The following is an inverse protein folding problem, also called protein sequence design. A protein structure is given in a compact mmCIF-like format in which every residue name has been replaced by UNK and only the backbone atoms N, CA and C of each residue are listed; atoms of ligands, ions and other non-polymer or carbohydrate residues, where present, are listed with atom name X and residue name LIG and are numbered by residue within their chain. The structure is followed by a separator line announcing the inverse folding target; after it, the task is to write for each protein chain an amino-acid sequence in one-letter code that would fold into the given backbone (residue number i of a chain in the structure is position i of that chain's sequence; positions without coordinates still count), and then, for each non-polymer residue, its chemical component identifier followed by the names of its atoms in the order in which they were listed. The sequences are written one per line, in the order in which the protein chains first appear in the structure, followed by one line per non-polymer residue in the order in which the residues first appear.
data_IF_117587913974
#
_entry.id   IF_117587913974
#
_cell.length_a   1.000
_cell.length_b   1.000
_cell.length_c   1.000
_cell.angle_alpha   90.00
_cell.angle_beta   90.00
_cell.angle_gamma   90.00
#
_symmetry.space_group_name_H-M   'P 1'
#
loop_
_entity.id
_entity.type
_entity.pdbx_description
1 polymer ?
2 branched ?
3 non-polymer ?
4 non-polymer ?
5 water ?
#
# COMPACT_ATOMS: atom_id res chain seq x y z
N UNK A 6 13.62 4.78 -18.20
CA UNK A 6 12.33 4.05 -18.38
C UNK A 6 12.10 3.06 -17.23
N UNK A 7 10.83 2.88 -16.88
CA UNK A 7 10.50 1.98 -15.79
C UNK A 7 10.56 0.50 -16.11
N UNK A 8 10.48 -0.32 -15.06
CA UNK A 8 10.52 -1.77 -15.20
C UNK A 8 9.36 -2.30 -16.04
N UNK A 9 8.27 -1.55 -16.11
CA UNK A 9 7.12 -1.95 -16.89
C UNK A 9 7.57 -2.19 -18.33
N UNK A 10 8.50 -1.34 -18.78
CA UNK A 10 9.03 -1.41 -20.15
C UNK A 10 10.25 -2.30 -20.30
N UNK A 11 11.23 -2.15 -19.42
CA UNK A 11 12.46 -2.93 -19.48
C UNK A 11 12.36 -4.34 -18.92
N UNK A 12 11.40 -4.55 -18.02
CA UNK A 12 11.19 -5.84 -17.39
C UNK A 12 12.38 -6.19 -16.48
N UNK A 13 13.15 -5.17 -16.13
CA UNK A 13 14.30 -5.32 -15.23
C UNK A 13 14.06 -4.42 -14.03
N UNK A 14 14.18 -4.99 -12.83
CA UNK A 14 13.95 -4.24 -11.61
C UNK A 14 15.24 -3.87 -10.90
N UNK A 15 15.33 -2.61 -10.50
CA UNK A 15 16.52 -2.11 -9.82
C UNK A 15 16.67 -2.69 -8.41
N UNK A 16 17.85 -3.23 -8.14
CA UNK A 16 18.16 -3.77 -6.82
C UNK A 16 18.98 -2.64 -6.20
N UNK A 17 18.30 -1.70 -5.56
CA UNK A 17 18.99 -0.57 -4.97
C UNK A 17 19.94 -0.96 -3.85
N UNK A 18 19.61 -2.01 -3.10
CA UNK A 18 20.50 -2.47 -2.03
C UNK A 18 21.85 -2.83 -2.66
N UNK A 19 21.80 -3.56 -3.76
CA UNK A 19 23.00 -3.99 -4.46
C UNK A 19 23.77 -2.80 -5.02
N UNK A 20 23.05 -1.87 -5.63
CA UNK A 20 23.69 -0.68 -6.19
C UNK A 20 24.36 0.16 -5.12
N UNK A 21 23.86 0.08 -3.88
CA UNK A 21 24.44 0.84 -2.80
C UNK A 21 25.51 0.08 -2.01
N UNK A 22 25.96 -1.05 -2.56
CA UNK A 22 27.02 -1.79 -1.89
C UNK A 22 26.74 -3.07 -1.13
N UNK A 23 25.47 -3.43 -0.93
CA UNK A 23 25.15 -4.65 -0.21
C UNK A 23 25.33 -5.87 -1.12
N UNK A 24 25.82 -6.96 -0.56
CA UNK A 24 26.05 -8.16 -1.36
C UNK A 24 24.77 -8.90 -1.69
N UNK A 25 24.74 -9.53 -2.87
CA UNK A 25 23.58 -10.28 -3.32
C UNK A 25 23.14 -11.33 -2.30
N UNK A 26 24.11 -12.05 -1.73
CA UNK A 26 23.81 -13.09 -0.76
C UNK A 26 23.14 -12.53 0.48
N UNK A 27 23.69 -11.44 1.03
CA UNK A 27 23.11 -10.85 2.22
C UNK A 27 21.73 -10.25 1.95
N UNK A 28 21.51 -9.75 0.74
CA UNK A 28 20.21 -9.19 0.39
C UNK A 28 19.19 -10.34 0.32
N UNK A 29 19.56 -11.43 -0.33
CA UNK A 29 18.66 -12.57 -0.43
C UNK A 29 18.28 -13.07 0.95
N UNK A 30 19.28 -13.21 1.81
CA UNK A 30 19.07 -13.67 3.17
C UNK A 30 18.16 -12.73 3.95
N UNK A 31 18.39 -11.43 3.80
CA UNK A 31 17.59 -10.44 4.51
C UNK A 31 16.14 -10.42 4.07
N UNK A 32 15.90 -10.56 2.78
CA UNK A 32 14.52 -10.58 2.28
C UNK A 32 13.80 -11.81 2.82
N UNK A 33 14.45 -12.96 2.74
CA UNK A 33 13.87 -14.20 3.23
C UNK A 33 13.60 -14.12 4.75
N UNK A 34 14.57 -13.60 5.50
CA UNK A 34 14.42 -13.49 6.94
C UNK A 34 13.27 -12.56 7.32
N UNK A 35 13.11 -11.48 6.57
CA UNK A 35 12.04 -10.53 6.84
C UNK A 35 10.70 -11.25 6.65
N UNK A 36 10.59 -11.98 5.55
CA UNK A 36 9.37 -12.73 5.28
C UNK A 36 9.09 -13.73 6.41
N UNK A 37 10.11 -14.47 6.82
CA UNK A 37 9.94 -15.46 7.87
C UNK A 37 9.56 -14.84 9.20
N UNK A 38 10.09 -13.67 9.52
CA UNK A 38 9.75 -13.03 10.78
C UNK A 38 8.30 -12.57 10.81
N UNK A 39 7.73 -12.32 9.63
CA UNK A 39 6.34 -11.88 9.53
C UNK A 39 5.33 -13.00 9.30
N UNK A 40 5.72 -13.99 8.50
CA UNK A 40 4.83 -15.09 8.15
C UNK A 40 5.14 -16.44 8.77
N UNK A 41 6.33 -16.55 9.36
CA UNK A 41 6.71 -17.81 9.98
C UNK A 41 6.25 -17.86 11.42
N UNK A 42 6.59 -18.92 12.14
CA UNK A 42 6.16 -19.04 13.53
C UNK A 42 7.13 -18.35 14.50
N UNK A 43 7.25 -17.04 14.32
CA UNK A 43 8.10 -16.20 15.16
C UNK A 43 7.18 -15.24 15.90
N UNK A 44 6.63 -15.71 17.04
CA UNK A 44 5.71 -15.00 17.91
C UNK A 44 5.86 -13.49 18.16
N UNK A 45 7.08 -13.04 18.43
CA UNK A 45 7.30 -11.62 18.73
C UNK A 45 7.24 -10.67 17.56
N UNK A 46 7.40 -11.18 16.34
CA UNK A 46 7.41 -10.33 15.16
C UNK A 46 6.33 -10.64 14.13
N UNK A 47 5.78 -11.85 14.18
CA UNK A 47 4.79 -12.27 13.20
C UNK A 47 3.51 -11.43 13.17
N UNK A 48 2.89 -11.39 12.00
CA UNK A 48 1.64 -10.67 11.81
C UNK A 48 0.63 -11.54 11.08
N UNK A 49 1.08 -12.68 10.58
CA UNK A 49 0.22 -13.62 9.85
C UNK A 49 -0.07 -14.85 10.70
N UNK A 50 -1.35 -15.22 10.78
CA UNK A 50 -1.78 -16.37 11.56
C UNK A 50 -2.64 -17.29 10.72
N UNK A 51 -2.34 -18.59 10.79
CA UNK A 51 -3.08 -19.57 10.02
C UNK A 51 -4.21 -20.19 10.82
N UNK A 52 -5.31 -20.50 10.14
CA UNK A 52 -6.47 -21.10 10.78
C UNK A 52 -6.90 -22.32 9.97
N UNK A 53 -6.83 -23.50 10.58
CA UNK A 53 -7.21 -24.71 9.88
C UNK A 53 -6.28 -24.99 8.71
N UNK A 54 -6.83 -25.56 7.64
CA UNK A 54 -6.03 -25.89 6.45
C UNK A 54 -6.30 -25.01 5.25
N UNK A 55 -7.26 -24.09 5.35
CA UNK A 55 -7.58 -23.23 4.22
C UNK A 55 -7.85 -21.77 4.56
N UNK A 56 -7.52 -21.37 5.79
CA UNK A 56 -7.74 -19.99 6.22
C UNK A 56 -6.50 -19.35 6.84
N UNK A 57 -6.46 -18.03 6.81
CA UNK A 57 -5.34 -17.30 7.38
C UNK A 57 -5.65 -15.82 7.36
N UNK A 58 -4.99 -15.05 8.23
CA UNK A 58 -5.22 -13.62 8.27
C UNK A 58 -4.04 -12.86 8.86
N UNK A 59 -4.03 -11.55 8.63
CA UNK A 59 -3.00 -10.69 9.19
C UNK A 59 -3.68 -9.90 10.29
N UNK A 60 -3.05 -9.89 11.45
CA UNK A 60 -3.60 -9.20 12.61
C UNK A 60 -3.03 -7.81 12.85
N UNK A 61 -3.92 -6.83 12.97
CA UNK A 61 -3.46 -5.49 13.30
C UNK A 61 -3.26 -5.64 14.80
N UNK A 62 -2.01 -5.85 15.20
CA UNK A 62 -1.66 -6.06 16.60
C UNK A 62 -2.02 -4.91 17.53
N UNK A 63 -2.00 -3.68 17.00
CA UNK A 63 -2.31 -2.53 17.83
C UNK A 63 -3.79 -2.31 18.10
N UNK A 64 -4.63 -2.72 17.17
CA UNK A 64 -6.08 -2.55 17.33
C UNK A 64 -6.81 -3.88 17.55
N UNK A 65 -6.06 -4.96 17.54
CA UNK A 65 -6.60 -6.29 17.75
C UNK A 65 -7.75 -6.67 16.81
N UNK A 66 -7.61 -6.31 15.55
CA UNK A 66 -8.62 -6.61 14.56
C UNK A 66 -7.94 -7.01 13.25
N UNK A 67 -8.74 -7.38 12.26
CA UNK A 67 -8.24 -7.77 10.94
C UNK A 67 -8.80 -6.73 9.97
N UNK A 68 -7.91 -6.07 9.25
CA UNK A 68 -8.30 -5.01 8.32
C UNK A 68 -8.08 -5.33 6.86
N UNK A 69 -8.92 -4.78 5.98
CA UNK A 69 -8.77 -5.07 4.56
C UNK A 69 -7.43 -4.55 4.03
N UNK A 70 -6.92 -3.47 4.61
CA UNK A 70 -5.63 -2.97 4.15
C UNK A 70 -4.58 -4.03 4.42
N UNK A 71 -4.66 -4.65 5.60
CA UNK A 71 -3.71 -5.69 5.95
C UNK A 71 -3.87 -6.98 5.16
N UNK A 72 -5.11 -7.41 4.96
CA UNK A 72 -5.37 -8.63 4.21
C UNK A 72 -4.92 -8.46 2.75
N UNK A 73 -5.24 -7.31 2.16
CA UNK A 73 -4.85 -7.06 0.79
C UNK A 73 -3.32 -6.97 0.70
N UNK A 74 -2.69 -6.39 1.72
CA UNK A 74 -1.23 -6.30 1.75
C UNK A 74 -0.66 -7.71 1.78
N UNK A 75 -1.25 -8.56 2.63
CA UNK A 75 -0.80 -9.93 2.75
C UNK A 75 -0.87 -10.69 1.45
N UNK A 76 -1.95 -10.52 0.71
CA UNK A 76 -2.09 -11.19 -0.57
C UNK A 76 -1.03 -10.68 -1.54
N UNK A 77 -0.79 -9.38 -1.54
CA UNK A 77 0.23 -8.82 -2.43
C UNK A 77 1.60 -9.38 -2.07
N UNK A 78 1.91 -9.46 -0.77
CA UNK A 78 3.19 -10.01 -0.32
C UNK A 78 3.32 -11.47 -0.76
N UNK A 79 2.24 -12.23 -0.56
CA UNK A 79 2.24 -13.64 -0.90
C UNK A 79 2.46 -13.90 -2.39
N UNK A 80 1.80 -13.13 -3.25
CA UNK A 80 2.00 -13.35 -4.68
C UNK A 80 3.39 -12.94 -5.12
N UNK A 81 3.94 -11.88 -4.50
CA UNK A 81 5.29 -11.46 -4.85
C UNK A 81 6.30 -12.53 -4.43
N UNK A 82 5.99 -13.24 -3.35
CA UNK A 82 6.87 -14.30 -2.84
C UNK A 82 6.55 -15.68 -3.41
N UNK A 83 5.61 -15.73 -4.36
CA UNK A 83 5.21 -16.97 -5.00
C UNK A 83 4.72 -18.00 -3.99
N UNK A 84 3.86 -17.56 -3.08
CA UNK A 84 3.30 -18.42 -2.05
C UNK A 84 1.77 -18.46 -2.19
N UNK A 85 1.31 -19.28 -3.13
CA UNK A 85 -0.12 -19.41 -3.41
C UNK A 85 -0.89 -19.96 -2.22
N UNK A 86 -0.24 -20.82 -1.44
CA UNK A 86 -0.90 -21.41 -0.27
C UNK A 86 -1.32 -20.32 0.71
N UNK A 87 -0.44 -19.36 0.95
CA UNK A 87 -0.74 -18.27 1.86
C UNK A 87 -1.74 -17.31 1.22
N UNK A 88 -1.53 -17.01 -0.06
CA UNK A 88 -2.42 -16.11 -0.78
C UNK A 88 -3.86 -16.61 -0.67
N UNK A 89 -4.06 -17.89 -1.00
CA UNK A 89 -5.40 -18.47 -0.95
C UNK A 89 -6.01 -18.51 0.45
N UNK A 90 -5.20 -18.76 1.47
CA UNK A 90 -5.70 -18.79 2.84
C UNK A 90 -6.26 -17.41 3.21
N UNK A 91 -5.51 -16.36 2.88
CA UNK A 91 -5.92 -14.99 3.18
C UNK A 91 -7.14 -14.57 2.38
N UNK A 92 -7.13 -14.86 1.08
CA UNK A 92 -8.24 -14.50 0.21
C UNK A 92 -9.51 -15.25 0.63
N UNK A 93 -9.35 -16.50 1.06
CA UNK A 93 -10.50 -17.29 1.49
C UNK A 93 -11.14 -16.68 2.74
N UNK A 94 -10.29 -16.27 3.69
CA UNK A 94 -10.77 -15.66 4.93
C UNK A 94 -11.48 -14.35 4.58
N UNK A 95 -10.88 -13.59 3.66
CA UNK A 95 -11.43 -12.32 3.22
C UNK A 95 -12.82 -12.49 2.62
N UNK A 96 -12.97 -13.43 1.70
CA UNK A 96 -14.26 -13.67 1.06
C UNK A 96 -15.29 -14.21 2.03
N UNK A 97 -14.86 -15.08 2.94
CA UNK A 97 -15.76 -15.69 3.90
C UNK A 97 -16.28 -14.73 4.98
N UNK A 98 -15.38 -13.93 5.53
CA UNK A 98 -15.73 -13.02 6.61
C UNK A 98 -15.86 -11.54 6.33
N UNK A 99 -15.23 -11.05 5.26
CA UNK A 99 -15.26 -9.63 4.97
C UNK A 99 -16.17 -9.19 3.83
N UNK A 100 -16.29 -10.01 2.79
CA UNK A 100 -17.13 -9.63 1.66
C UNK A 100 -18.57 -9.41 2.10
N UNK A 101 -19.15 -8.29 1.67
CA UNK A 101 -20.52 -7.95 2.04
C UNK A 101 -21.54 -8.20 0.95
N UNK A 102 -22.62 -8.88 1.32
CA UNK A 102 -23.69 -9.19 0.38
C UNK A 102 -24.94 -8.38 0.75
N UNK A 103 -24.90 -7.73 1.92
CA UNK A 103 -26.03 -6.95 2.39
C UNK A 103 -25.62 -5.52 2.74
N UNK A 104 -26.59 -4.62 2.76
CA UNK A 104 -26.31 -3.24 3.11
C UNK A 104 -25.94 -2.36 1.92
N UNK A 105 -25.79 -1.08 2.19
CA UNK A 105 -25.47 -0.12 1.14
C UNK A 105 -24.10 -0.36 0.52
N UNK A 106 -23.23 -1.06 1.23
CA UNK A 106 -21.90 -1.34 0.71
C UNK A 106 -21.73 -2.78 0.21
N UNK A 107 -22.83 -3.41 -0.16
CA UNK A 107 -22.77 -4.76 -0.69
C UNK A 107 -21.88 -4.71 -1.93
N UNK A 108 -20.98 -5.69 -2.05
CA UNK A 108 -20.08 -5.70 -3.19
C UNK A 108 -18.69 -5.26 -2.78
N UNK A 109 -18.58 -4.67 -1.60
CA UNK A 109 -17.30 -4.23 -1.05
C UNK A 109 -16.95 -5.13 0.13
N UNK A 110 -15.78 -4.89 0.72
CA UNK A 110 -15.32 -5.68 1.85
C UNK A 110 -15.32 -4.89 3.16
N UNK A 111 -15.95 -5.44 4.19
CA UNK A 111 -16.01 -4.81 5.51
C UNK A 111 -14.56 -4.54 5.89
N UNK A 112 -14.25 -3.29 6.22
CA UNK A 112 -12.87 -2.93 6.51
C UNK A 112 -12.21 -3.48 7.77
N UNK A 113 -13.01 -3.74 8.79
CA UNK A 113 -12.47 -4.27 10.04
C UNK A 113 -13.32 -5.40 10.60
N UNK A 114 -12.65 -6.51 10.92
CA UNK A 114 -13.30 -7.68 11.50
C UNK A 114 -12.51 -8.14 12.71
N UNK A 115 -13.17 -8.91 13.57
CA UNK A 115 -12.48 -9.46 14.73
C UNK A 115 -11.80 -10.72 14.22
N UNK A 116 -10.81 -11.23 14.96
CA UNK A 116 -10.10 -12.44 14.55
C UNK A 116 -11.01 -13.64 14.26
N UNK A 117 -12.16 -13.70 14.93
CA UNK A 117 -13.09 -14.80 14.70
C UNK A 117 -13.94 -14.62 13.46
N UNK A 118 -13.74 -13.50 12.76
CA UNK A 118 -14.49 -13.25 11.54
C UNK A 118 -15.64 -12.27 11.62
N UNK A 119 -16.09 -11.96 12.84
CA UNK A 119 -17.19 -11.02 13.03
C UNK A 119 -16.84 -9.63 12.51
N UNK A 120 -17.76 -9.03 11.76
CA UNK A 120 -17.52 -7.70 11.21
C UNK A 120 -17.71 -6.62 12.27
N UNK A 121 -16.78 -5.68 12.34
CA UNK A 121 -16.86 -4.57 13.29
C UNK A 121 -17.53 -3.38 12.63
N UNK A 122 -17.66 -3.45 11.31
CA UNK A 122 -18.25 -2.37 10.52
C UNK A 122 -18.71 -2.94 9.19
N UNK A 123 -19.67 -2.26 8.56
CA UNK A 123 -20.16 -2.66 7.25
C UNK A 123 -19.69 -1.64 6.22
N UNK A 124 -18.70 -0.85 6.62
CA UNK A 124 -18.14 0.14 5.71
C UNK A 124 -16.82 -0.38 5.18
N UNK A 125 -16.46 -0.04 3.93
CA UNK A 125 -15.21 -0.51 3.33
C UNK A 125 -14.10 0.54 3.36
N UNK A 126 -12.90 0.12 2.94
CA UNK A 126 -11.73 0.99 2.87
C UNK A 126 -11.15 0.85 1.46
N UNK A 127 -11.29 1.90 0.63
CA UNK A 127 -10.78 1.88 -0.74
C UNK A 127 -9.35 1.42 -0.94
N UNK A 128 -8.45 1.72 -0.01
CA UNK A 128 -7.08 1.27 -0.20
C UNK A 128 -6.99 -0.25 -0.14
N UNK A 129 -7.93 -0.89 0.55
CA UNK A 129 -7.94 -2.33 0.61
C UNK A 129 -8.39 -2.87 -0.74
N UNK A 130 -9.51 -2.36 -1.25
CA UNK A 130 -10.04 -2.79 -2.53
C UNK A 130 -9.01 -2.72 -3.67
N UNK A 131 -8.30 -1.61 -3.78
CA UNK A 131 -7.33 -1.49 -4.87
C UNK A 131 -6.17 -2.48 -4.77
N UNK A 132 -5.75 -2.81 -3.55
CA UNK A 132 -4.67 -3.79 -3.38
C UNK A 132 -5.21 -5.19 -3.66
N UNK A 133 -6.45 -5.46 -3.25
CA UNK A 133 -7.04 -6.78 -3.53
C UNK A 133 -7.03 -6.99 -5.04
N UNK A 134 -7.51 -6.00 -5.77
CA UNK A 134 -7.60 -6.09 -7.22
C UNK A 134 -6.26 -6.37 -7.90
N UNK A 135 -5.23 -5.59 -7.59
CA UNK A 135 -3.96 -5.84 -8.25
C UNK A 135 -3.35 -7.16 -7.82
N UNK A 136 -3.49 -7.51 -6.54
CA UNK A 136 -2.95 -8.78 -6.05
C UNK A 136 -3.62 -9.93 -6.79
N UNK A 137 -4.93 -9.79 -7.02
CA UNK A 137 -5.69 -10.83 -7.72
C UNK A 137 -5.23 -10.93 -9.17
N UNK A 138 -4.98 -9.79 -9.82
CA UNK A 138 -4.49 -9.83 -11.20
C UNK A 138 -3.14 -10.54 -11.23
N UNK A 139 -2.26 -10.21 -10.30
CA UNK A 139 -0.95 -10.84 -10.24
C UNK A 139 -1.07 -12.34 -10.00
N UNK A 140 -1.99 -12.74 -9.13
CA UNK A 140 -2.20 -14.16 -8.84
C UNK A 140 -2.62 -14.89 -10.11
N UNK A 141 -3.55 -14.28 -10.85
CA UNK A 141 -4.04 -14.88 -12.09
C UNK A 141 -2.89 -15.06 -13.07
N UNK A 142 -2.04 -14.05 -13.15
CA UNK A 142 -0.91 -14.07 -14.09
C UNK A 142 0.20 -15.03 -13.70
N UNK A 143 0.45 -15.21 -12.40
CA UNK A 143 1.51 -16.11 -11.97
C UNK A 143 1.07 -17.57 -11.88
N UNK A 144 -0.14 -17.80 -11.39
CA UNK A 144 -0.63 -19.16 -11.21
C UNK A 144 -1.80 -19.59 -12.07
N UNK A 145 -2.44 -18.64 -12.73
CA UNK A 145 -3.59 -18.97 -13.56
C UNK A 145 -4.84 -18.99 -12.69
N UNK A 146 -5.99 -18.70 -13.29
CA UNK A 146 -7.25 -18.69 -12.56
C UNK A 146 -7.66 -20.09 -12.09
N UNK A 147 -8.23 -20.16 -10.89
CA UNK A 147 -8.67 -21.42 -10.34
C UNK A 147 -10.01 -21.81 -10.94
N UNK A 148 -10.34 -23.10 -10.85
CA UNK A 148 -11.59 -23.61 -11.41
C UNK A 148 -12.81 -23.33 -10.56
N UNK A 149 -12.61 -23.09 -9.27
CA UNK A 149 -13.72 -22.82 -8.36
C UNK A 149 -13.64 -21.44 -7.74
N UNK A 150 -14.79 -20.78 -7.60
CA UNK A 150 -14.82 -19.48 -6.98
C UNK A 150 -14.50 -19.69 -5.51
N UNK A 151 -13.92 -18.68 -4.85
CA UNK A 151 -13.54 -17.36 -5.37
C UNK A 151 -12.12 -17.32 -5.92
N UNK A 152 -11.59 -18.47 -6.33
CA UNK A 152 -10.24 -18.53 -6.83
C UNK A 152 -10.07 -18.22 -8.32
N UNK A 153 -11.14 -17.73 -8.93
CA UNK A 153 -11.10 -17.34 -10.34
C UNK A 153 -10.61 -15.88 -10.28
N UNK A 154 -9.34 -15.76 -9.88
CA UNK A 154 -8.66 -14.48 -9.67
C UNK A 154 -8.95 -13.30 -10.59
N UNK A 155 -8.65 -13.42 -11.87
CA UNK A 155 -8.87 -12.31 -12.79
C UNK A 155 -10.31 -11.82 -12.84
N UNK A 156 -11.27 -12.75 -12.79
CA UNK A 156 -12.67 -12.37 -12.81
C UNK A 156 -13.05 -11.62 -11.54
N UNK A 157 -12.50 -12.07 -10.41
CA UNK A 157 -12.77 -11.42 -9.13
C UNK A 157 -12.26 -9.99 -9.17
N UNK A 158 -11.05 -9.81 -9.72
CA UNK A 158 -10.43 -8.49 -9.82
C UNK A 158 -11.26 -7.55 -10.68
N UNK A 159 -11.63 -8.01 -11.87
CA UNK A 159 -12.42 -7.17 -12.77
C UNK A 159 -13.80 -6.85 -12.19
N UNK A 160 -14.39 -7.80 -11.49
CA UNK A 160 -15.70 -7.62 -10.87
C UNK A 160 -15.60 -6.55 -9.78
N UNK A 161 -14.58 -6.65 -8.95
CA UNK A 161 -14.39 -5.70 -7.86
C UNK A 161 -14.17 -4.28 -8.39
N UNK A 162 -13.32 -4.14 -9.40
CA UNK A 162 -13.05 -2.83 -9.96
C UNK A 162 -14.30 -2.28 -10.67
N UNK A 163 -15.16 -3.15 -11.16
CA UNK A 163 -16.38 -2.70 -11.80
C UNK A 163 -17.22 -1.99 -10.73
N UNK A 164 -17.34 -2.63 -9.58
CA UNK A 164 -18.11 -2.07 -8.47
C UNK A 164 -17.51 -0.74 -8.04
N UNK A 165 -16.18 -0.69 -7.91
CA UNK A 165 -15.49 0.52 -7.48
C UNK A 165 -15.80 1.73 -8.34
N UNK A 166 -16.00 1.49 -9.64
CA UNK A 166 -16.26 2.57 -10.57
C UNK A 166 -17.73 2.85 -10.81
N UNK A 167 -18.53 1.79 -10.90
CA UNK A 167 -19.96 1.91 -11.22
C UNK A 167 -21.01 1.78 -10.13
N UNK A 168 -20.60 1.50 -8.90
CA UNK A 168 -21.59 1.35 -7.82
C UNK A 168 -22.44 2.62 -7.71
N UNK A 169 -23.74 2.43 -7.53
CA UNK A 169 -24.64 3.57 -7.41
C UNK A 169 -25.49 3.75 -8.65
N UNK A 170 -25.00 3.24 -9.78
CA UNK A 170 -25.74 3.34 -11.04
C UNK A 170 -26.85 2.30 -11.02
N UNK A 171 -28.01 2.71 -10.49
CA UNK A 171 -29.14 1.79 -10.41
C UNK A 171 -29.25 1.18 -9.04
N UNK A 172 -28.64 1.82 -8.05
CA UNK A 172 -28.67 1.32 -6.69
C UNK A 172 -28.34 2.41 -5.70
N UNK A 173 -28.52 2.16 -4.39
CA UNK A 173 -28.23 3.15 -3.35
C UNK A 173 -26.74 3.24 -3.01
N UNK A 174 -25.95 2.37 -3.63
CA UNK A 174 -24.52 2.35 -3.36
C UNK A 174 -23.74 3.55 -3.86
N UNK A 175 -22.45 3.58 -3.55
CA UNK A 175 -21.57 4.67 -3.95
C UNK A 175 -20.27 4.11 -4.51
N UNK A 176 -19.69 4.80 -5.51
CA UNK A 176 -18.42 4.34 -6.09
C UNK A 176 -17.27 4.76 -5.19
N UNK A 177 -16.11 4.13 -5.36
CA UNK A 177 -14.95 4.48 -4.56
C UNK A 177 -14.07 5.54 -5.20
N UNK A 178 -14.43 5.93 -6.42
CA UNK A 178 -13.73 6.97 -7.15
C UNK A 178 -14.77 8.02 -7.55
N UNK A 179 -14.39 9.30 -7.47
CA UNK A 179 -15.31 10.34 -7.91
C UNK A 179 -15.21 10.28 -9.42
N UNK A 180 -16.34 10.10 -10.09
CA UNK A 180 -16.36 9.98 -11.55
C UNK A 180 -15.97 11.24 -12.31
N UNK A 181 -16.15 12.40 -11.69
CA UNK A 181 -15.82 13.66 -12.34
C UNK A 181 -14.33 13.98 -12.30
N UNK A 182 -13.71 13.88 -11.13
CA UNK A 182 -12.29 14.19 -11.01
C UNK A 182 -11.36 12.97 -11.09
N UNK A 183 -11.95 11.78 -11.16
CA UNK A 183 -11.19 10.53 -11.26
C UNK A 183 -10.25 10.24 -10.09
N UNK A 184 -10.56 10.80 -8.92
CA UNK A 184 -9.74 10.60 -7.73
C UNK A 184 -10.37 9.59 -6.78
N UNK A 185 -9.53 8.72 -6.20
CA UNK A 185 -10.02 7.74 -5.25
C UNK A 185 -10.50 8.50 -4.00
N UNK A 186 -11.54 7.99 -3.36
CA UNK A 186 -12.11 8.62 -2.17
C UNK A 186 -11.60 7.98 -0.88
N UNK A 187 -11.75 8.68 0.24
CA UNK A 187 -11.34 8.15 1.54
C UNK A 187 -12.28 6.97 1.86
N UNK A 188 -13.57 7.19 1.64
CA UNK A 188 -14.60 6.14 1.80
C UNK A 188 -15.68 6.47 0.77
N UNK A 189 -16.49 5.47 0.38
CA UNK A 189 -17.53 5.69 -0.62
C UNK A 189 -18.51 6.85 -0.45
N UNK A 190 -18.93 7.12 0.78
CA UNK A 190 -19.91 8.18 0.98
C UNK A 190 -19.43 9.60 1.27
N UNK A 191 -18.14 9.86 1.12
CA UNK A 191 -17.64 11.21 1.35
C UNK A 191 -17.04 11.76 0.07
N UNK A 192 -16.76 13.05 0.06
CA UNK A 192 -16.16 13.67 -1.11
C UNK A 192 -14.82 14.33 -0.78
N UNK A 193 -13.92 13.52 -0.23
CA UNK A 193 -12.56 13.96 0.05
C UNK A 193 -11.70 12.72 -0.07
N UNK A 194 -10.39 12.89 0.01
CA UNK A 194 -9.49 11.75 -0.20
C UNK A 194 -8.46 11.54 0.89
N UNK A 195 -7.48 10.69 0.57
CA UNK A 195 -6.39 10.32 1.47
C UNK A 195 -5.21 10.13 0.53
N UNK A 196 -4.23 11.05 0.55
CA UNK A 196 -3.05 10.95 -0.34
C UNK A 196 -2.39 9.58 -0.45
N UNK A 197 -2.22 8.90 0.68
CA UNK A 197 -1.58 7.58 0.70
C UNK A 197 -2.34 6.52 -0.09
N UNK A 198 -3.60 6.78 -0.42
CA UNK A 198 -4.43 5.84 -1.17
C UNK A 198 -4.18 5.92 -2.68
N UNK A 199 -3.53 6.99 -3.11
CA UNK A 199 -3.29 7.17 -4.55
C UNK A 199 -2.16 6.34 -5.11
N UNK A 200 -2.54 5.39 -5.96
CA UNK A 200 -1.59 4.46 -6.58
C UNK A 200 -1.68 4.55 -8.10
N UNK A 201 -1.16 5.64 -8.69
CA UNK A 201 -1.21 5.77 -10.14
C UNK A 201 -0.60 4.59 -10.90
N UNK A 202 0.44 3.98 -10.33
CA UNK A 202 1.08 2.84 -10.95
C UNK A 202 0.15 1.63 -10.98
N UNK A 203 -0.75 1.55 -10.01
CA UNK A 203 -1.72 0.45 -9.99
C UNK A 203 -2.78 0.72 -11.06
N UNK A 204 -3.21 1.97 -11.16
CA UNK A 204 -4.25 2.33 -12.13
C UNK A 204 -3.77 2.16 -13.56
N UNK A 205 -2.46 2.35 -13.79
CA UNK A 205 -1.89 2.16 -15.11
C UNK A 205 -2.13 0.71 -15.52
N UNK A 206 -1.91 -0.20 -14.58
CA UNK A 206 -2.11 -1.62 -14.86
C UNK A 206 -3.61 -1.94 -14.99
N UNK A 207 -4.45 -1.27 -14.21
CA UNK A 207 -5.89 -1.50 -14.31
C UNK A 207 -6.36 -1.08 -15.70
N UNK A 208 -5.71 -0.08 -16.29
CA UNK A 208 -6.11 0.39 -17.62
C UNK A 208 -5.79 -0.65 -18.70
N UNK A 209 -5.06 -1.69 -18.31
CA UNK A 209 -4.71 -2.75 -19.24
C UNK A 209 -5.49 -4.02 -18.97
N UNK A 210 -5.85 -4.25 -17.71
CA UNK A 210 -6.53 -5.48 -17.32
C UNK A 210 -7.97 -5.43 -16.81
N UNK A 211 -8.47 -4.25 -16.47
CA UNK A 211 -9.85 -4.14 -15.98
C UNK A 211 -10.81 -4.35 -17.15
N UNK A 212 -12.12 -4.33 -16.88
CA UNK A 212 -13.07 -4.49 -17.97
C UNK A 212 -12.76 -3.40 -18.98
N UNK A 213 -12.80 -3.75 -20.26
CA UNK A 213 -12.48 -2.78 -21.31
C UNK A 213 -13.23 -1.46 -21.23
N UNK A 214 -14.50 -1.51 -20.83
CA UNK A 214 -15.32 -0.31 -20.73
C UNK A 214 -14.77 0.70 -19.74
N UNK A 215 -13.88 0.27 -18.84
CA UNK A 215 -13.30 1.17 -17.84
C UNK A 215 -11.80 1.45 -18.02
N UNK A 216 -11.19 0.92 -19.07
CA UNK A 216 -9.76 1.13 -19.26
C UNK A 216 -9.36 2.58 -19.48
N UNK A 217 -10.17 3.34 -20.21
CA UNK A 217 -9.87 4.74 -20.43
C UNK A 217 -9.96 5.45 -19.08
N UNK A 218 -10.99 5.13 -18.30
CA UNK A 218 -11.17 5.73 -16.99
C UNK A 218 -9.94 5.51 -16.11
N UNK A 219 -9.43 4.28 -16.08
CA UNK A 219 -8.26 4.00 -15.25
C UNK A 219 -7.02 4.78 -15.68
N UNK A 220 -6.88 5.05 -16.97
CA UNK A 220 -5.74 5.82 -17.44
C UNK A 220 -5.90 7.24 -16.92
N UNK A 221 -7.15 7.74 -16.93
CA UNK A 221 -7.42 9.08 -16.47
C UNK A 221 -7.21 9.19 -14.95
N UNK A 222 -7.52 8.11 -14.23
CA UNK A 222 -7.35 8.08 -12.79
C UNK A 222 -5.86 8.13 -12.46
N UNK A 223 -5.05 7.44 -13.25
CA UNK A 223 -3.61 7.43 -13.04
C UNK A 223 -3.08 8.85 -13.19
N UNK A 224 -3.50 9.54 -14.24
CA UNK A 224 -3.06 10.91 -14.47
C UNK A 224 -3.57 11.84 -13.38
N UNK A 225 -4.84 11.70 -13.00
CA UNK A 225 -5.41 12.55 -11.96
C UNK A 225 -4.69 12.38 -10.62
N UNK A 226 -4.34 11.15 -10.28
CA UNK A 226 -3.64 10.89 -9.02
C UNK A 226 -2.24 11.48 -9.02
N UNK A 227 -1.55 11.41 -10.16
CA UNK A 227 -0.20 11.96 -10.22
C UNK A 227 -0.26 13.47 -10.01
N UNK A 228 -1.26 14.13 -10.60
CA UNK A 228 -1.40 15.57 -10.42
C UNK A 228 -1.83 15.91 -9.00
N UNK A 229 -2.67 15.06 -8.42
CA UNK A 229 -3.17 15.28 -7.06
C UNK A 229 -2.04 15.26 -6.04
N UNK A 230 -1.12 14.31 -6.18
CA UNK A 230 -0.01 14.22 -5.24
C UNK A 230 0.84 15.49 -5.25
N UNK A 231 0.93 16.15 -6.40
CA UNK A 231 1.71 17.37 -6.50
C UNK A 231 1.12 18.49 -5.65
N UNK A 232 -0.20 18.55 -5.53
CA UNK A 232 -0.82 19.60 -4.73
C UNK A 232 -1.07 19.18 -3.28
N UNK A 233 -0.96 17.89 -2.99
CA UNK A 233 -1.18 17.39 -1.63
C UNK A 233 0.09 17.45 -0.77
N UNK A 234 1.25 17.30 -1.40
CA UNK A 234 2.52 17.32 -0.67
C UNK A 234 2.98 18.75 -0.43
N UNK A 235 3.35 19.06 0.82
CA UNK A 235 3.81 20.39 1.15
C UNK A 235 5.00 20.73 0.25
N UNK A 236 5.00 21.93 -0.36
CA UNK A 236 6.07 22.37 -1.25
C UNK A 236 7.48 22.46 -0.70
N UNK A 237 7.63 22.63 0.61
CA UNK A 237 8.96 22.75 1.20
C UNK A 237 9.44 21.47 1.89
N UNK A 238 8.56 20.86 2.68
CA UNK A 238 8.91 19.64 3.43
C UNK A 238 8.62 18.35 2.67
N UNK A 239 7.69 18.41 1.73
CA UNK A 239 7.32 17.23 0.97
C UNK A 239 6.34 16.36 1.73
N UNK A 240 5.96 16.79 2.93
CA UNK A 240 5.05 16.02 3.76
C UNK A 240 3.59 16.13 3.32
N UNK A 241 2.90 14.99 3.28
CA UNK A 241 1.50 14.95 2.89
C UNK A 241 0.62 14.63 4.10
N UNK A 242 -0.59 15.20 4.13
CA UNK A 242 -1.50 14.95 5.25
C UNK A 242 -2.14 13.56 5.09
N UNK A 243 -2.71 13.04 6.18
CA UNK A 243 -3.36 11.74 6.11
C UNK A 243 -4.63 11.83 5.28
N UNK A 244 -5.48 12.82 5.58
CA UNK A 244 -6.71 13.05 4.82
C UNK A 244 -6.58 14.41 4.15
N UNK A 245 -7.12 14.54 2.95
CA UNK A 245 -7.05 15.80 2.23
C UNK A 245 -8.28 15.99 1.35
N UNK A 246 -8.68 17.24 1.16
CA UNK A 246 -9.80 17.55 0.30
C UNK A 246 -9.34 17.37 -1.14
N UNK A 247 -10.28 17.38 -2.07
CA UNK A 247 -9.89 17.22 -3.47
C UNK A 247 -9.02 18.39 -3.91
N UNK A 248 -9.14 19.53 -3.23
CA UNK A 248 -8.32 20.69 -3.59
C UNK A 248 -6.87 20.54 -3.11
N UNK A 249 -6.59 19.42 -2.46
CA UNK A 249 -5.24 19.15 -1.99
C UNK A 249 -4.90 19.54 -0.56
N UNK A 250 -5.67 20.46 0.02
CA UNK A 250 -5.39 20.91 1.38
C UNK A 250 -5.83 19.87 2.41
N UNK A 251 -5.20 19.88 3.59
CA UNK A 251 -5.54 18.90 4.64
C UNK A 251 -6.96 18.99 5.22
N UNK A 252 -7.52 17.83 5.54
CA UNK A 252 -8.82 17.75 6.18
C UNK A 252 -8.48 17.34 7.61
N UNK A 253 -8.52 18.30 8.52
CA UNK A 253 -8.18 18.03 9.91
C UNK A 253 -9.39 18.03 10.83
N UNK A 254 -10.57 17.87 10.25
CA UNK A 254 -11.81 17.86 11.02
C UNK A 254 -11.76 16.88 12.19
N UNK A 255 -11.06 15.76 12.01
CA UNK A 255 -10.95 14.76 13.07
C UNK A 255 -9.52 14.43 13.46
N UNK A 256 -8.59 15.32 13.13
CA UNK A 256 -7.20 15.12 13.48
C UNK A 256 -6.30 14.44 12.46
N UNK A 257 -6.84 14.18 11.26
CA UNK A 257 -6.08 13.52 10.20
C UNK A 257 -5.44 14.47 9.20
N UNK A 258 -5.30 15.74 9.56
CA UNK A 258 -4.72 16.68 8.61
C UNK A 258 -3.22 16.89 8.72
N UNK A 259 -2.53 15.99 9.41
CA UNK A 259 -1.10 16.12 9.59
C UNK A 259 -0.30 14.95 9.04
N UNK A 260 1.02 15.03 9.17
CA UNK A 260 1.90 13.96 8.69
C UNK A 260 2.00 12.90 9.79
N UNK A 261 1.32 11.78 9.58
CA UNK A 261 1.32 10.69 10.53
C UNK A 261 1.22 9.35 9.80
N UNK A 262 0.83 8.31 10.53
CA UNK A 262 0.74 6.95 9.98
C UNK A 262 0.36 6.76 8.52
N UNK A 263 -0.82 7.22 8.11
CA UNK A 263 -1.23 7.06 6.71
C UNK A 263 -0.22 7.65 5.73
N UNK A 264 0.20 8.89 6.02
CA UNK A 264 1.11 9.66 5.19
C UNK A 264 2.41 9.00 4.80
N UNK A 265 2.93 8.14 5.68
CA UNK A 265 4.21 7.49 5.42
C UNK A 265 4.23 6.75 4.09
N UNK A 266 3.09 6.20 3.71
CA UNK A 266 3.02 5.42 2.47
C UNK A 266 3.19 6.24 1.19
N UNK A 267 3.00 7.55 1.26
CA UNK A 267 3.15 8.38 0.07
C UNK A 267 4.55 8.26 -0.54
N UNK A 268 5.58 8.37 0.30
CA UNK A 268 6.95 8.26 -0.19
C UNK A 268 7.20 6.90 -0.83
N UNK A 269 6.67 5.85 -0.20
CA UNK A 269 6.84 4.49 -0.72
C UNK A 269 6.14 4.34 -2.06
N UNK A 270 4.92 4.89 -2.16
CA UNK A 270 4.14 4.81 -3.40
C UNK A 270 4.86 5.55 -4.53
N UNK A 271 5.45 6.69 -4.22
CA UNK A 271 6.16 7.46 -5.23
C UNK A 271 7.39 6.67 -5.69
N UNK A 272 8.03 5.98 -4.74
CA UNK A 272 9.19 5.19 -5.09
C UNK A 272 8.84 4.03 -6.02
N UNK A 273 7.76 3.32 -5.71
CA UNK A 273 7.37 2.19 -6.54
C UNK A 273 6.89 2.64 -7.92
N UNK A 274 6.15 3.74 -7.97
CA UNK A 274 5.67 4.26 -9.24
C UNK A 274 6.88 4.63 -10.11
N UNK A 275 7.91 5.20 -9.49
CA UNK A 275 9.10 5.59 -10.24
C UNK A 275 9.81 4.36 -10.81
N UNK A 276 9.91 3.30 -10.00
CA UNK A 276 10.57 2.08 -10.45
C UNK A 276 9.80 1.37 -11.55
N UNK A 277 8.48 1.33 -11.44
CA UNK A 277 7.66 0.66 -12.43
C UNK A 277 7.44 1.45 -13.72
N UNK A 278 7.08 2.73 -13.60
CA UNK A 278 6.78 3.52 -14.78
C UNK A 278 7.72 4.66 -15.14
N UNK A 279 8.85 4.74 -14.45
CA UNK A 279 9.83 5.77 -14.77
C UNK A 279 9.93 6.91 -13.79
N UNK A 280 11.14 7.43 -13.63
CA UNK A 280 11.35 8.54 -12.71
C UNK A 280 10.88 9.84 -13.32
N UNK A 281 10.70 10.84 -12.47
CA UNK A 281 10.26 12.16 -12.91
C UNK A 281 10.97 13.18 -12.05
N UNK A 282 11.13 14.39 -12.57
CA UNK A 282 11.80 15.45 -11.82
C UNK A 282 11.02 15.73 -10.54
N UNK A 283 9.69 15.77 -10.64
CA UNK A 283 8.88 16.05 -9.47
C UNK A 283 9.07 14.99 -8.38
N UNK A 284 9.05 13.71 -8.77
CA UNK A 284 9.21 12.64 -7.80
C UNK A 284 10.57 12.67 -7.11
N UNK A 285 11.63 12.90 -7.88
CA UNK A 285 12.96 12.96 -7.31
C UNK A 285 13.06 14.12 -6.31
N UNK A 286 12.51 15.26 -6.69
CA UNK A 286 12.55 16.43 -5.82
C UNK A 286 11.68 16.24 -4.57
N UNK A 287 10.56 15.55 -4.73
CA UNK A 287 9.66 15.29 -3.61
C UNK A 287 10.34 14.40 -2.58
N UNK A 288 10.98 13.32 -3.04
CA UNK A 288 11.67 12.43 -2.13
C UNK A 288 12.84 13.16 -1.49
N UNK A 289 13.54 14.00 -2.25
CA UNK A 289 14.65 14.74 -1.68
C UNK A 289 14.17 15.66 -0.56
N UNK A 290 12.98 16.24 -0.72
CA UNK A 290 12.41 17.12 0.29
C UNK A 290 12.11 16.36 1.58
N UNK A 291 11.45 15.22 1.45
CA UNK A 291 11.09 14.41 2.61
C UNK A 291 12.34 13.93 3.34
N UNK A 292 13.30 13.40 2.58
CA UNK A 292 14.53 12.91 3.19
C UNK A 292 15.32 14.05 3.81
N UNK A 293 15.29 15.22 3.18
CA UNK A 293 16.01 16.37 3.73
C UNK A 293 15.39 16.76 5.07
N UNK A 294 14.06 16.67 5.15
CA UNK A 294 13.35 17.01 6.38
C UNK A 294 13.75 16.10 7.54
N UNK A 295 13.98 14.82 7.25
CA UNK A 295 14.34 13.88 8.30
C UNK A 295 15.84 13.66 8.47
N UNK A 296 16.64 14.28 7.61
CA UNK A 296 18.09 14.13 7.65
C UNK A 296 18.73 14.43 9.00
N UNK A 297 18.20 15.43 9.72
CA UNK A 297 18.76 15.81 11.02
C UNK A 297 17.88 15.40 12.20
N UNK A 298 17.03 14.40 11.99
CA UNK A 298 16.13 13.95 13.04
C UNK A 298 16.39 12.49 13.41
N UNK A 299 16.44 12.20 14.70
CA UNK A 299 16.66 10.84 15.16
C UNK A 299 15.35 10.06 15.20
N UNK A 300 15.36 8.80 14.75
CA UNK A 300 14.15 7.97 14.75
C UNK A 300 13.43 7.95 16.09
N UNK A 301 14.20 7.87 17.17
CA UNK A 301 13.61 7.83 18.51
C UNK A 301 12.87 9.13 18.82
N UNK A 302 13.13 10.16 18.04
CA UNK A 302 12.50 11.47 18.25
C UNK A 302 11.44 11.83 17.20
N UNK A 303 11.21 10.94 16.23
CA UNK A 303 10.21 11.22 15.21
C UNK A 303 8.87 11.54 15.87
N UNK A 304 8.22 12.58 15.38
CA UNK A 304 6.93 13.01 15.94
C UNK A 304 5.85 13.04 14.87
N UNK A 305 4.70 13.55 15.28
CA UNK A 305 3.60 13.80 14.36
C UNK A 305 4.01 15.22 13.99
N UNK A 306 3.88 15.59 12.72
CA UNK A 306 4.26 16.94 12.29
C UNK A 306 3.15 17.55 11.46
N UNK A 307 2.99 18.87 11.54
CA UNK A 307 2.03 19.53 10.68
C UNK A 307 2.76 19.40 9.35
N UNK A 308 2.07 19.44 8.22
CA UNK A 308 2.77 19.25 6.96
C UNK A 308 3.83 20.31 6.67
N UNK A 309 3.74 21.46 7.33
CA UNK A 309 4.73 22.51 7.12
C UNK A 309 5.99 22.24 7.95
N UNK A 310 5.98 21.13 8.69
CA UNK A 310 7.13 20.75 9.49
C UNK A 310 7.06 21.00 10.98
N UNK A 311 6.08 21.79 11.43
CA UNK A 311 5.95 22.08 12.85
C UNK A 311 5.72 20.79 13.63
N UNK A 312 6.56 20.52 14.63
CA UNK A 312 6.42 19.29 15.43
C UNK A 312 5.41 19.33 16.57
N UNK A 313 4.77 18.19 16.81
CA UNK A 313 3.84 18.01 17.90
C UNK A 313 4.67 17.30 18.97
N UNK A 314 4.16 17.28 20.20
CA UNK A 314 4.88 16.58 21.26
C UNK A 314 4.75 15.08 21.05
N UNK A 315 3.60 14.66 20.52
CA UNK A 315 3.34 13.24 20.28
C UNK A 315 4.36 12.60 19.35
N UNK A 316 4.87 11.44 19.77
CA UNK A 316 5.84 10.71 18.96
C UNK A 316 5.14 9.90 17.88
N UNK A 317 5.90 9.55 16.85
CA UNK A 317 5.38 8.73 15.77
C UNK A 317 5.00 7.40 16.40
N UNK A 318 3.84 6.86 16.03
CA UNK A 318 3.41 5.57 16.58
C UNK A 318 4.09 4.44 15.81
N UNK A 319 4.54 4.73 14.60
CA UNK A 319 5.18 3.73 13.75
C UNK A 319 6.45 4.27 13.09
N UNK A 320 7.49 4.55 13.89
CA UNK A 320 8.75 5.08 13.38
C UNK A 320 9.52 4.13 12.46
N UNK A 321 9.39 2.83 12.69
CA UNK A 321 10.06 1.86 11.84
C UNK A 321 9.41 1.90 10.45
N UNK A 322 8.09 2.05 10.42
CA UNK A 322 7.40 2.15 9.15
C UNK A 322 7.82 3.41 8.42
N UNK A 323 8.01 4.50 9.16
CA UNK A 323 8.44 5.75 8.55
C UNK A 323 9.81 5.54 7.92
N UNK A 324 10.71 4.89 8.65
CA UNK A 324 12.05 4.62 8.13
C UNK A 324 11.96 3.79 6.84
N UNK A 325 11.15 2.74 6.87
CA UNK A 325 10.99 1.88 5.70
C UNK A 325 10.47 2.62 4.48
N UNK A 326 9.43 3.43 4.66
CA UNK A 326 8.87 4.17 3.54
C UNK A 326 9.82 5.22 2.99
N UNK A 327 10.55 5.92 3.86
CA UNK A 327 11.49 6.92 3.40
C UNK A 327 12.60 6.25 2.58
N UNK A 328 13.00 5.06 3.02
CA UNK A 328 14.03 4.31 2.31
C UNK A 328 13.49 3.84 0.96
N UNK A 329 12.26 3.33 0.93
CA UNK A 329 11.66 2.89 -0.32
C UNK A 329 11.53 4.05 -1.30
N UNK A 330 11.33 5.24 -0.76
CA UNK A 330 11.21 6.42 -1.60
C UNK A 330 12.46 6.67 -2.43
N UNK A 331 13.59 6.16 -1.96
CA UNK A 331 14.87 6.34 -2.66
C UNK A 331 14.82 5.82 -4.10
N UNK A 332 13.89 4.93 -4.38
CA UNK A 332 13.77 4.40 -5.74
C UNK A 332 13.41 5.51 -6.73
N UNK A 333 12.88 6.61 -6.20
CA UNK A 333 12.50 7.75 -7.03
C UNK A 333 13.58 8.83 -7.08
N UNK A 334 14.68 8.61 -6.36
CA UNK A 334 15.78 9.56 -6.35
C UNK A 334 17.05 8.81 -5.95
N UNK A 335 17.44 7.87 -6.81
CA UNK A 335 18.61 7.05 -6.54
C UNK A 335 19.91 7.84 -6.38
N UNK A 336 19.97 9.03 -6.97
CA UNK A 336 21.17 9.86 -6.86
C UNK A 336 20.95 11.01 -5.87
N UNK A 337 19.88 10.91 -5.09
CA UNK A 337 19.57 11.94 -4.11
C UNK A 337 20.63 12.05 -3.02
N UNK A 338 20.80 13.26 -2.44
CA UNK A 338 21.80 13.46 -1.40
C UNK A 338 21.65 12.58 -0.15
N UNK A 339 20.42 12.16 0.14
CA UNK A 339 20.15 11.34 1.32
C UNK A 339 19.69 9.93 1.00
N UNK A 340 19.65 9.59 -0.30
CA UNK A 340 19.17 8.28 -0.72
C UNK A 340 19.90 7.11 -0.05
N UNK A 341 21.23 7.14 -0.10
CA UNK A 341 22.06 6.09 0.48
C UNK A 341 21.87 6.02 1.99
N UNK A 342 21.87 7.18 2.64
CA UNK A 342 21.71 7.23 4.09
C UNK A 342 20.40 6.59 4.53
N UNK A 343 19.33 6.84 3.78
CA UNK A 343 18.03 6.26 4.13
C UNK A 343 18.02 4.75 3.96
N UNK A 344 18.60 4.26 2.86
CA UNK A 344 18.64 2.82 2.65
C UNK A 344 19.49 2.18 3.74
N UNK A 345 20.59 2.82 4.12
CA UNK A 345 21.44 2.27 5.17
C UNK A 345 20.72 2.26 6.52
N UNK A 346 19.98 3.33 6.81
CA UNK A 346 19.25 3.41 8.07
C UNK A 346 18.26 2.25 8.16
N UNK A 347 17.56 2.00 7.05
CA UNK A 347 16.59 0.92 6.99
C UNK A 347 17.28 -0.44 7.18
N UNK A 348 18.40 -0.64 6.50
CA UNK A 348 19.13 -1.90 6.64
C UNK A 348 19.53 -2.13 8.10
N UNK A 349 19.87 -1.05 8.79
CA UNK A 349 20.29 -1.12 10.19
C UNK A 349 19.13 -1.13 11.18
N UNK A 350 17.90 -1.18 10.67
CA UNK A 350 16.72 -1.19 11.53
C UNK A 350 16.09 -2.59 11.54
N UNK A 351 15.95 -3.20 12.71
CA UNK A 351 15.36 -4.54 12.81
C UNK A 351 13.84 -4.52 12.64
N UNK A 352 13.27 -5.66 12.26
CA UNK A 352 11.83 -5.75 12.13
C UNK A 352 11.30 -5.47 13.53
N UNK A 353 10.14 -4.83 13.61
CA UNK A 353 9.58 -4.46 14.90
C UNK A 353 8.88 -5.55 15.69
N UNK A 354 8.95 -5.43 17.02
CA UNK A 354 8.30 -6.36 17.94
C UNK A 354 7.33 -5.49 18.73
N UNK A 355 6.54 -6.11 19.61
CA UNK A 355 5.59 -5.32 20.39
C UNK A 355 4.22 -5.26 19.77
N UNK A 356 3.26 -4.69 20.51
CA UNK A 356 1.88 -4.62 20.04
C UNK A 356 1.59 -3.64 18.90
N UNK A 357 2.54 -2.78 18.56
CA UNK A 357 2.32 -1.82 17.48
C UNK A 357 3.12 -2.19 16.24
N UNK A 358 3.65 -3.41 16.22
CA UNK A 358 4.48 -3.91 15.12
C UNK A 358 3.84 -4.12 13.75
N UNK A 359 2.55 -4.47 13.74
CA UNK A 359 1.85 -4.74 12.48
C UNK A 359 2.09 -3.75 11.34
N UNK A 360 1.72 -2.49 11.55
CA UNK A 360 1.86 -1.48 10.50
C UNK A 360 3.29 -1.29 10.07
N UNK A 361 4.21 -1.18 11.03
CA UNK A 361 5.62 -1.01 10.73
C UNK A 361 6.13 -2.17 9.89
N UNK A 362 5.80 -3.38 10.31
CA UNK A 362 6.27 -4.56 9.61
C UNK A 362 5.72 -4.74 8.20
N UNK A 363 4.50 -4.30 7.95
CA UNK A 363 3.93 -4.39 6.61
C UNK A 363 4.76 -3.48 5.70
N UNK A 364 4.96 -2.24 6.13
CA UNK A 364 5.73 -1.29 5.35
C UNK A 364 7.17 -1.77 5.21
N UNK A 365 7.68 -2.43 6.24
CA UNK A 365 9.04 -2.96 6.25
C UNK A 365 9.23 -4.00 5.13
N UNK A 366 8.35 -4.99 5.05
CA UNK A 366 8.49 -6.00 4.01
C UNK A 366 8.31 -5.42 2.61
N UNK A 367 7.37 -4.48 2.44
CA UNK A 367 7.19 -3.89 1.12
C UNK A 367 8.48 -3.21 0.69
N UNK A 368 9.11 -2.47 1.61
CA UNK A 368 10.35 -1.78 1.32
C UNK A 368 11.48 -2.77 1.03
N UNK A 369 11.50 -3.88 1.76
CA UNK A 369 12.53 -4.89 1.55
C UNK A 369 12.39 -5.48 0.14
N UNK A 370 11.15 -5.74 -0.28
CA UNK A 370 10.92 -6.29 -1.61
C UNK A 370 11.26 -5.29 -2.70
N UNK A 371 10.78 -4.06 -2.56
CA UNK A 371 11.03 -3.03 -3.57
C UNK A 371 12.50 -2.66 -3.71
N UNK A 372 13.18 -2.48 -2.58
CA UNK A 372 14.59 -2.09 -2.62
C UNK A 372 15.53 -3.18 -3.11
N UNK A 373 15.06 -4.43 -3.11
CA UNK A 373 15.88 -5.55 -3.57
C UNK A 373 15.51 -5.97 -4.98
N UNK A 374 14.58 -5.23 -5.60
CA UNK A 374 14.16 -5.55 -6.95
C UNK A 374 13.20 -6.73 -7.02
N UNK A 375 12.48 -6.98 -5.93
CA UNK A 375 11.55 -8.09 -5.88
C UNK A 375 10.07 -7.72 -5.78
N UNK A 376 9.74 -6.45 -5.98
CA UNK A 376 8.34 -6.02 -5.96
C UNK A 376 8.07 -5.79 -7.45
N UNK A 377 7.64 -6.85 -8.12
CA UNK A 377 7.43 -6.82 -9.56
C UNK A 377 6.01 -6.78 -10.09
N UNK A 378 5.92 -6.50 -11.39
CA UNK A 378 4.66 -6.49 -12.09
C UNK A 378 4.59 -7.88 -12.72
N UNK A 379 3.53 -8.62 -12.46
CA UNK A 379 3.38 -9.93 -13.03
C UNK A 379 2.39 -9.86 -14.19
N UNK A 380 2.92 -9.99 -15.40
CA UNK A 380 2.16 -9.90 -16.64
C UNK A 380 1.49 -11.21 -17.04
N UNK A 381 0.43 -11.13 -17.87
CA UNK A 381 -0.27 -12.33 -18.34
C UNK A 381 0.66 -13.23 -19.15
#
# INVERSE_FOLDING_TARGET
MEKTTEGAFYTREYRNLFKEFGYSEAEIQERVKDTWEQLFGDNPETKIYYEVGDDLGYLLDTGNLDVRTAGMSYGMMMAVQMDRKDIFDRIWNWTMKNMYMTEGVHAGYFAWSCQPDGTKNSWGPAPDGEEYFALALFFASHRWGDGDEQPFNYSEQARKLLHTCVHNGEGGPGHPMWNRDNKLIKFIPEVEFSDPSYHLPHFYELFSLWANEEDRVFWKEAAEASREYLKIACHPETGLAPEYAYYDGTPNDEKGYGHFFSDSYRVAANIGLDAEWFGGSEWSAEEINKIQAFFADKEPEDYRRYKIDGEPFEEKSLHPVGLIATNAMGSLASVDGPYAKANVDLFWNTPVRTGNRRYYDNCLYLFAMLALSGNFKIWFPEGQEEEHLEHHHHHH
#
